data_IF_883159170490
#
_entry.id   IF_883159170490
#
_cell.length_a   1.000
_cell.length_b   1.000
_cell.length_c   1.000
_cell.angle_alpha   90.00
_cell.angle_beta   90.00
_cell.angle_gamma   90.00
#
_symmetry.space_group_name_H-M   'P 1'
#
loop_
_entity.id
_entity.type
_entity.pdbx_description
1 polymer ?
#
# COMPACT_ATOMS: atom_id res chain seq x y z
N UNK A 1 10.38 -13.07 14.35
CA UNK A 1 10.52 -12.58 12.84
C UNK A 1 9.58 -11.72 13.17
N UNK A 2 10.08 -10.66 12.88
CA UNK A 2 8.80 -9.55 13.02
C UNK A 2 8.63 -8.70 11.51
N UNK A 3 6.97 -8.55 11.10
CA UNK A 3 6.93 -7.75 9.66
C UNK A 3 6.29 -6.49 10.32
N UNK A 4 6.87 -5.04 9.52
CA UNK A 4 6.11 -4.02 10.21
C UNK A 4 5.79 -3.37 8.89
N UNK A 5 3.78 -3.03 8.75
CA UNK A 5 3.46 -2.66 7.88
C UNK A 5 2.23 -1.45 8.03
N UNK A 6 2.75 -0.81 7.35
CA UNK A 6 1.34 0.68 7.40
C UNK A 6 0.10 0.24 7.08
N UNK A 7 -0.36 -0.94 7.07
CA UNK A 7 -1.67 -1.49 6.47
C UNK A 7 -1.88 -3.03 7.02
N UNK A 8 -2.68 -2.87 7.99
CA UNK A 8 -3.24 -4.61 9.00
C UNK A 8 -3.64 -5.38 7.83
N UNK A 9 -3.94 -5.15 6.56
CA UNK A 9 -4.44 -5.75 5.12
C UNK A 9 -3.61 -6.22 4.29
N UNK A 10 -3.62 -7.37 4.24
CA UNK A 10 -2.77 -7.73 2.67
C UNK A 10 -4.04 -7.53 1.69
N UNK A 11 -3.13 -6.56 0.07
CA UNK A 11 -4.01 -6.40 -0.48
C UNK A 11 -3.36 -7.28 -1.62
N UNK A 12 -4.43 -7.78 -2.69
CA UNK A 12 -3.92 -8.45 -3.97
C UNK A 12 -3.93 -6.96 -5.15
N UNK A 13 -2.68 -6.47 -5.07
CA UNK A 13 -2.70 -5.70 -5.84
C UNK A 13 -2.68 -5.89 -7.75
N UNK A 14 -2.88 -6.97 -7.92
CA UNK A 14 -2.67 -7.35 -9.69
C UNK A 14 -4.56 -7.45 -9.59
N UNK A 15 -5.60 -6.95 -9.12
CA UNK A 15 -6.96 -7.05 -9.01
C UNK A 15 -7.75 -5.23 -8.77
N UNK A 16 -6.70 -4.54 -8.55
CA UNK A 16 -7.29 -3.38 -8.23
C UNK A 16 -7.83 -2.52 -9.70
N UNK A 17 -7.65 -3.38 -10.80
CA UNK A 17 -8.25 -2.96 -12.31
C UNK A 17 -9.78 -3.41 -12.13
N UNK A 18 -10.01 -4.69 -11.48
CA UNK A 18 -10.85 -5.22 -11.11
C UNK A 18 -12.22 -4.18 -10.34
N UNK A 19 -11.49 -4.46 -9.61
CA UNK A 19 -12.13 -3.02 -8.18
C UNK A 19 -12.56 -1.82 -8.85
N UNK A 20 -11.57 -1.22 -9.65
CA UNK A 20 -12.08 0.39 -10.06
C UNK A 20 -13.55 0.20 -10.83
N UNK A 21 -13.56 -1.41 -11.54
CA UNK A 21 -14.71 -1.36 -12.71
C UNK A 21 -15.97 -2.25 -11.94
N UNK A 22 -15.99 -2.14 -10.89
CA UNK A 22 -17.04 -2.70 -10.11
C UNK A 22 -17.08 -4.21 -9.97
N UNK A 23 -15.94 -4.99 -11.00
CA UNK A 23 -16.38 -6.13 -11.29
C UNK A 23 -16.11 -7.59 -9.78
N UNK A 24 -15.17 -6.61 -8.79
CA UNK A 24 -14.73 -7.15 -7.32
C UNK A 24 -15.03 -5.97 -6.64
N UNK A 25 -15.44 -6.67 -5.35
CA UNK A 25 -15.21 -5.99 -3.95
C UNK A 25 -13.72 -6.05 -3.49
N UNK A 26 -13.69 -4.95 -2.51
CA UNK A 26 -12.22 -5.16 -1.54
C UNK A 26 -11.98 -6.18 -0.66
N UNK A 27 -13.64 -6.79 -0.46
CA UNK A 27 -13.55 -8.18 0.30
C UNK A 27 -12.94 -9.53 -0.62
N UNK A 28 -13.12 -9.21 -1.71
CA UNK A 28 -12.64 -10.25 -2.92
C UNK A 28 -11.13 -10.33 -2.78
N UNK A 29 -10.40 -9.44 -2.58
CA UNK A 29 -9.18 -9.26 -3.00
C UNK A 29 -8.17 -9.08 -1.80
N UNK A 30 -8.68 -8.66 -0.42
CA UNK A 30 -7.89 -8.47 1.03
C UNK A 30 -7.66 -9.67 1.99
N UNK A 31 -7.35 -9.57 2.64
CA UNK A 31 -7.27 -10.29 4.16
C UNK A 31 -6.60 -9.39 5.17
N UNK A 32 -7.00 -10.05 6.27
CA UNK A 32 -6.18 -9.51 7.71
C UNK A 32 -5.00 -10.44 7.79
N UNK A 33 -3.58 -9.45 7.90
CA UNK A 33 -2.34 -10.58 7.98
C UNK A 33 -1.94 -10.72 9.22
N UNK A 34 -2.47 -10.31 10.65
CA UNK A 34 -2.25 -10.91 11.66
C UNK A 34 -2.62 -12.36 12.13
N UNK A 35 -4.09 -12.71 11.41
CA UNK A 35 -4.08 -14.32 12.37
C UNK A 35 -3.18 -15.19 10.79
N UNK A 36 -3.06 -14.56 9.90
CA UNK A 36 -2.14 -15.45 8.97
C UNK A 36 -0.66 -15.44 9.41
N UNK A 37 -0.03 -14.49 9.79
CA UNK A 37 1.36 -14.09 10.32
C UNK A 37 1.53 -14.92 11.77
N UNK A 38 0.23 -14.85 12.76
CA UNK A 38 0.57 -15.20 14.27
C UNK A 38 0.36 -17.05 14.10
N UNK A 39 -0.53 -17.25 13.33
CA UNK A 39 -0.11 -19.22 12.65
C UNK A 39 0.80 -19.19 12.68
N UNK A 40 1.81 -18.83 12.36
CA UNK A 40 3.08 -19.04 11.72
C UNK A 40 4.58 -18.79 12.75
N UNK A 41 3.97 -18.08 14.02
CA UNK A 41 4.57 -17.62 14.48
C UNK A 41 5.53 -16.37 14.04
N UNK A 42 4.99 -15.22 13.41
CA UNK A 42 5.57 -14.23 13.08
C UNK A 42 4.64 -13.07 13.61
N UNK A 43 5.33 -12.25 14.50
CA UNK A 43 4.73 -11.09 14.72
C UNK A 43 4.58 -10.09 14.05
N UNK A 44 3.20 -8.82 13.86
CA UNK A 44 3.10 -7.91 13.37
C UNK A 44 3.00 -6.90 13.66
N UNK A 45 3.42 -6.14 13.22
CA UNK A 45 3.69 -4.16 13.89
C UNK A 45 2.80 -3.83 13.06
N UNK A 46 2.02 -3.16 13.23
CA UNK A 46 0.92 -2.74 12.19
C UNK A 46 1.42 -0.08 12.27
N UNK A 47 2.13 0.15 11.67
CA UNK A 47 2.41 1.56 11.42
C UNK A 47 3.29 1.63 10.54
N UNK A 48 3.65 2.60 10.45
CA UNK A 48 4.79 3.32 9.23
C UNK A 48 5.63 3.61 10.37
N UNK A 49 6.65 2.83 9.54
CA UNK A 49 8.59 2.74 9.27
C UNK A 49 8.53 4.50 8.88
N UNK A 50 9.14 5.33 9.67
CA UNK A 50 9.62 6.62 9.67
C UNK A 50 11.09 6.94 8.89
N UNK A 51 11.98 5.97 9.83
CA UNK A 51 13.31 5.87 10.09
C UNK A 51 13.84 4.82 9.95
N UNK A 52 15.11 4.64 9.16
CA UNK A 52 16.36 3.54 9.69
C UNK A 52 17.14 3.57 10.01
N UNK A 53 17.64 3.58 11.34
CA UNK A 53 19.24 3.56 11.72
C UNK A 53 19.88 2.66 11.34
N UNK A 54 20.84 2.21 10.15
CA UNK A 54 21.35 1.41 10.22
C UNK A 54 22.98 1.02 10.94
N UNK A 55 23.21 2.41 11.56
CA UNK A 55 24.34 1.70 12.19
C UNK A 55 23.86 1.40 13.73
N UNK A 56 22.79 1.48 14.20
CA UNK A 56 22.60 1.39 15.81
C UNK A 56 21.32 0.53 15.22
N UNK A 57 21.24 -0.37 13.60
CA UNK A 57 20.04 -1.62 13.64
C UNK A 57 18.85 -1.51 14.19
N UNK A 58 18.36 -0.45 14.00
CA UNK A 58 17.07 -0.05 14.15
C UNK A 58 16.22 0.72 13.51
N UNK A 59 15.00 0.27 13.31
CA UNK A 59 13.91 0.71 12.86
C UNK A 59 12.63 1.61 13.62
N UNK A 60 12.80 2.99 13.54
CA UNK A 60 11.79 3.57 14.31
C UNK A 60 10.16 3.79 13.32
N UNK A 61 9.10 3.14 14.48
CA UNK A 61 7.73 2.99 13.97
C UNK A 61 6.97 3.92 14.82
N UNK A 62 6.60 5.50 14.20
CA UNK A 62 6.11 6.49 15.42
C UNK A 62 7.11 6.59 16.51
N UNK A 63 6.64 6.15 17.57
CA UNK A 63 7.29 6.61 18.99
C UNK A 63 7.93 5.34 19.49
N UNK A 64 7.81 3.86 18.38
CA UNK A 64 8.29 2.98 18.92
C UNK A 64 9.82 2.57 18.27
N UNK A 65 10.63 2.28 18.62
CA UNK A 65 12.47 1.55 18.22
C UNK A 65 12.17 -0.32 18.26
N UNK A 66 12.19 -0.55 17.18
CA UNK A 66 12.28 -1.77 16.37
C UNK A 66 13.95 -2.21 16.57
N UNK A 67 14.82 -2.59 17.40
CA UNK A 67 15.80 -3.65 16.82
C UNK A 67 15.74 -4.98 16.27
N UNK A 68 16.93 -4.79 15.21
CA UNK A 68 17.28 -6.21 13.82
C UNK A 68 18.57 -6.72 14.23
N UNK A 69 18.35 -7.75 14.04
CA UNK A 69 19.68 -8.06 13.57
C UNK A 69 20.33 -8.53 11.92
N UNK A 70 18.81 -8.85 11.22
CA UNK A 70 18.92 -8.32 9.72
C UNK A 70 17.36 -7.65 9.35
N UNK A 71 17.82 -6.93 8.41
CA UNK A 71 16.60 -6.05 7.82
C UNK A 71 16.25 -6.38 6.40
N UNK A 72 15.05 -6.97 6.02
CA UNK A 72 14.19 -6.88 4.58
C UNK A 72 13.57 -5.75 3.93
N UNK A 73 13.98 -5.25 3.39
CA UNK A 73 13.22 -4.00 2.87
C UNK A 73 12.05 -4.69 1.77
N UNK A 74 11.15 -4.50 1.58
CA UNK A 74 9.66 -4.88 0.97
C UNK A 74 8.41 -4.05 0.66
N UNK A 75 9.46 -2.76 0.92
CA UNK A 75 8.36 -1.40 1.47
C UNK A 75 7.39 -0.83 0.07
N UNK A 76 7.75 -1.64 -1.35
CA UNK A 76 7.35 -1.47 -2.36
C UNK A 76 7.18 0.05 -3.41
N UNK A 77 6.33 0.44 -3.99
CA UNK A 77 6.88 1.76 -4.67
C UNK A 77 6.33 2.95 -4.15
N UNK A 78 6.90 4.20 -4.02
CA UNK A 78 6.15 5.74 -4.35
C UNK A 78 5.23 5.72 -5.32
N UNK A 79 3.89 6.36 -5.23
CA UNK A 79 3.18 6.53 -6.06
C UNK A 79 3.76 8.36 -6.49
N UNK A 80 4.51 8.63 -7.49
CA UNK A 80 5.18 9.69 -8.14
C UNK A 80 4.22 10.98 -8.43
N UNK A 81 3.33 11.29 -8.45
CA UNK A 81 2.12 11.81 -8.58
C UNK A 81 2.44 13.23 -9.31
N UNK A 82 3.47 13.98 -8.07
CA UNK A 82 4.12 15.36 -8.49
C UNK A 82 5.24 15.44 -9.26
N UNK A 83 5.57 14.33 -10.22
CA UNK A 83 6.27 14.62 -11.34
C UNK A 83 5.68 14.80 -12.29
N UNK A 84 4.80 14.64 -12.58
CA UNK A 84 3.61 15.62 -13.52
C UNK A 84 2.53 16.62 -13.07
N UNK A 85 1.96 17.35 -13.28
CA UNK A 85 1.48 18.58 -13.01
C UNK A 85 -0.06 18.30 -13.76
N UNK A 86 -0.65 17.61 -12.84
CA UNK A 86 -2.06 17.15 -12.83
C UNK A 86 -3.11 15.89 -12.92
N UNK A 87 -1.74 15.12 -12.72
CA UNK A 87 -1.88 13.43 -12.59
C UNK A 87 -2.15 13.31 -10.51
N UNK A 88 -2.88 11.92 -10.67
CA UNK A 88 -3.20 11.48 -9.71
C UNK A 88 -4.15 11.93 -8.99
N UNK A 89 -4.79 11.62 -7.89
CA UNK A 89 -6.76 11.46 -7.35
C UNK A 89 -7.59 12.90 -7.09
N UNK A 90 -6.14 13.54 -6.86
CA UNK A 90 -6.38 15.21 -6.80
C UNK A 90 -6.47 15.87 -7.85
N UNK A 91 -5.79 15.07 -8.90
CA UNK A 91 -5.55 16.15 -10.13
C UNK A 91 -6.96 15.89 -11.46
N UNK A 92 -6.49 15.56 -12.72
CA UNK A 92 -7.11 15.59 -13.79
C UNK A 92 -7.06 13.39 -14.13
N UNK A 93 -6.67 12.90 -12.85
CA UNK A 93 -6.73 11.67 -13.29
C UNK A 93 -6.80 10.82 -12.17
N UNK A 94 -6.98 9.95 -12.34
CA UNK A 94 -7.23 8.50 -11.34
C UNK A 94 -6.14 7.26 -11.09
N UNK A 95 -6.10 7.04 -9.86
CA UNK A 95 -4.78 5.94 -9.93
C UNK A 95 -6.11 4.86 -9.15
N UNK A 96 -5.01 3.13 -9.64
CA UNK A 96 -5.69 2.15 -9.37
C UNK A 96 -4.67 1.36 -8.62
N UNK A 97 -3.33 2.18 -8.47
CA UNK A 97 -2.16 1.07 -7.96
C UNK A 97 -2.26 0.46 -6.61
N UNK A 98 -3.08 1.33 -5.51
CA UNK A 98 -3.87 1.00 -4.35
C UNK A 98 -5.23 0.29 -4.53
N UNK A 99 -5.55 -0.15 -3.94
CA UNK A 99 -6.57 -1.11 -3.52
C UNK A 99 -7.57 0.60 -3.41
N UNK A 100 -7.50 1.71 -2.28
CA UNK A 100 -7.75 2.58 -1.94
C UNK A 100 -8.10 3.58 -3.00
N UNK A 101 -7.33 3.64 -4.01
CA UNK A 101 -7.38 4.43 -5.21
C UNK A 101 -8.39 3.60 -6.25
N UNK A 102 -8.30 2.40 -6.26
CA UNK A 102 -9.06 1.51 -6.91
C UNK A 102 -10.66 1.71 -6.46
N UNK A 103 -11.04 1.87 -5.31
CA UNK A 103 -12.37 1.85 -4.43
C UNK A 103 -12.69 3.47 -5.22
N UNK A 104 -11.77 4.52 -4.89
CA UNK A 104 -12.12 5.93 -5.20
C UNK A 104 -12.68 5.90 -7.06
N UNK A 105 -11.72 5.55 -7.65
CA UNK A 105 -11.88 5.35 -9.31
C UNK A 105 -13.18 4.72 -9.65
N UNK A 106 -13.34 2.99 -8.63
CA UNK A 106 -14.89 2.90 -9.20
C UNK A 106 -15.95 3.47 -8.64
N UNK A 107 -16.29 4.48 -7.61
CA UNK A 107 -17.18 5.31 -7.52
C UNK A 107 -17.08 6.38 -8.54
N UNK A 108 -16.14 6.79 -9.36
CA UNK A 108 -15.53 7.82 -10.77
C UNK A 108 -16.36 7.38 -11.96
N UNK A 109 -16.73 5.92 -11.59
CA UNK A 109 -16.89 4.92 -13.23
C UNK A 109 -18.18 5.22 -13.93
N UNK A 110 -18.36 6.33 -14.31
CA UNK A 110 -19.55 6.79 -15.55
C UNK A 110 -19.57 8.24 -15.51
N UNK A 111 -17.96 8.48 -15.83
CA UNK A 111 -17.95 9.61 -16.08
C UNK A 111 -17.50 9.59 -17.54
N UNK A 112 -17.82 10.12 -18.79
CA UNK A 112 -16.74 9.95 -20.18
C UNK A 112 -15.47 10.04 -19.91
N UNK A 113 -14.37 10.62 -18.98
CA UNK A 113 -13.36 11.13 -19.34
C UNK A 113 -12.55 10.30 -18.23
N UNK A 114 -12.57 9.28 -17.67
CA UNK A 114 -11.62 8.81 -16.48
C UNK A 114 -10.32 8.40 -17.33
N UNK A 115 -9.37 8.73 -17.16
CA UNK A 115 -7.66 8.81 -17.76
C UNK A 115 -6.80 7.89 -16.00
N UNK A 116 -7.04 6.46 -16.35
CA UNK A 116 -6.42 5.75 -15.46
C UNK A 116 -4.74 6.04 -15.80
N UNK A 117 -3.92 6.52 -14.64
CA UNK A 117 -2.36 6.47 -14.51
C UNK A 117 -1.74 5.93 -13.65
N UNK A 118 -1.05 4.85 -14.48
CA UNK A 118 -0.43 4.23 -12.97
C UNK A 118 1.37 5.27 -13.17
N UNK A 119 1.30 5.75 -12.14
CA UNK A 119 2.32 6.00 -11.30
C UNK A 119 3.52 5.52 -10.51
N UNK A 120 4.69 5.00 -10.84
CA UNK A 120 5.14 4.57 -9.78
C UNK A 120 6.78 4.83 -9.98
N UNK A 121 7.30 5.03 -8.76
CA UNK A 121 8.99 5.42 -9.27
C UNK A 121 9.68 4.28 -8.51
N UNK A 122 11.02 4.04 -9.36
CA UNK A 122 11.82 2.74 -9.07
C UNK A 122 12.96 3.48 -7.89
#
# INVERSE_FOLDING_TARGET
>A
MTVISNNPNCNFIPSNPWLAVGWRNEDDISFELEPRLSRKDIDLIVGEATEIKPNDNQVMVGDQVVDYDYLVLATGPQLAFNEIDGLGPEGHSVSICTTAHAKIASSECGRPFVKMVAAQSL
#
